data_IF_366019042965
#
_entry.id   IF_366019042965
#
_cell.length_a   1.000
_cell.length_b   1.000
_cell.length_c   1.000
_cell.angle_alpha   90.00
_cell.angle_beta   90.00
_cell.angle_gamma   90.00
#
_symmetry.space_group_name_H-M   'P 1'
#
loop_
_entity.id
_entity.type
_entity.pdbx_description
1 polymer ?
#
# COMPACT_ATOMS: atom_id res chain seq x y z
N UNK A 1 -23.67 -7.07 -10.06
CA UNK A 1 -23.16 -5.91 -9.39
C UNK A 1 -21.99 -6.67 -8.35
N UNK A 2 -20.75 -6.09 -8.48
CA UNK A 2 -19.60 -5.97 -8.04
C UNK A 2 -19.10 -5.42 -6.72
N UNK A 3 -19.50 -5.48 -5.02
CA UNK A 3 -19.55 -4.88 -4.22
C UNK A 3 -18.07 -3.86 -4.71
N UNK A 4 -17.67 -2.99 -4.86
CA UNK A 4 -16.97 -2.15 -5.44
C UNK A 4 -15.44 -2.11 -3.97
N UNK A 5 -14.45 -2.39 -3.97
CA UNK A 5 -13.30 -1.51 -2.97
C UNK A 5 -13.58 -0.35 -2.92
N UNK A 6 -15.16 0.18 -2.58
CA UNK A 6 -14.91 1.30 -2.92
C UNK A 6 -15.68 2.32 -1.62
N UNK A 7 -14.89 2.09 -0.51
CA UNK A 7 -15.10 3.69 0.54
C UNK A 7 -13.99 3.78 1.28
N UNK A 8 -14.02 5.47 1.04
CA UNK A 8 -12.76 5.63 1.78
C UNK A 8 -11.92 4.90 2.79
N UNK A 9 -11.11 4.20 2.66
CA UNK A 9 -10.61 3.06 3.36
C UNK A 9 -9.28 3.33 4.29
N UNK A 10 -9.19 3.46 5.61
CA UNK A 10 -7.76 4.15 6.74
C UNK A 10 -7.71 2.46 6.99
N UNK A 11 -6.64 1.72 6.95
CA UNK A 11 -5.93 0.74 7.15
C UNK A 11 -4.83 0.79 8.24
N UNK A 12 -5.01 -0.12 9.15
CA UNK A 12 -3.56 -0.05 10.38
C UNK A 12 -3.04 -1.15 9.56
N UNK A 13 -0.95 -1.12 9.03
CA UNK A 13 -0.36 -2.01 8.91
C UNK A 13 0.48 -2.18 9.66
N UNK A 14 0.62 -3.37 9.27
CA UNK A 14 1.84 -4.12 9.71
C UNK A 14 2.95 -4.48 8.79
N UNK A 15 3.87 -3.65 8.69
CA UNK A 15 4.98 -4.00 8.15
C UNK A 15 6.06 -4.36 8.35
N UNK A 16 6.38 -5.51 7.28
CA UNK A 16 7.24 -6.63 7.59
C UNK A 16 8.01 -6.42 6.10
N UNK A 17 9.53 -5.29 6.50
CA UNK A 17 10.73 -5.29 5.50
C UNK A 17 11.77 -6.21 6.01
N UNK A 18 12.08 -6.97 4.84
CA UNK A 18 12.76 -7.77 4.34
C UNK A 18 14.56 -7.26 4.28
N UNK A 19 15.35 -6.03 4.64
CA UNK A 19 16.09 -5.60 4.29
C UNK A 19 17.35 -6.73 4.87
N UNK A 20 18.30 -6.60 3.56
CA UNK A 20 19.36 -8.00 3.69
C UNK A 20 20.58 -7.47 4.81
N UNK A 21 19.35 -7.22 6.07
CA UNK A 21 20.09 -7.64 7.45
C UNK A 21 19.01 -7.75 8.29
N UNK A 22 19.49 -8.12 9.95
CA UNK A 22 18.04 -9.18 10.86
C UNK A 22 17.23 -8.43 11.13
N UNK A 23 16.28 -9.35 10.73
CA UNK A 23 14.48 -9.09 11.15
C UNK A 23 14.56 -7.62 12.46
N UNK A 24 14.42 -6.62 11.52
CA UNK A 24 13.60 -5.25 12.70
C UNK A 24 12.38 -5.64 13.27
N UNK A 25 12.21 -5.13 14.35
CA UNK A 25 10.82 -5.42 15.01
C UNK A 25 9.72 -4.77 13.63
N UNK A 26 8.62 -5.29 13.44
CA UNK A 26 7.50 -4.55 12.67
C UNK A 26 7.12 -3.40 13.17
N UNK A 27 7.07 -2.72 11.88
CA UNK A 27 6.71 -0.85 11.93
C UNK A 27 5.17 -1.13 11.60
N UNK A 28 4.50 -0.52 12.32
CA UNK A 28 3.08 0.22 12.57
C UNK A 28 2.83 1.34 11.17
N UNK A 29 2.29 1.59 10.13
CA UNK A 29 1.78 2.58 9.44
C UNK A 29 0.36 2.46 9.19
N UNK A 30 -0.59 3.65 8.77
CA UNK A 30 -1.40 3.75 8.28
C UNK A 30 -1.44 3.93 6.94
N UNK A 31 -2.40 3.31 6.29
CA UNK A 31 -2.80 2.88 4.81
C UNK A 31 -3.94 4.07 4.57
N UNK A 32 -4.64 4.91 3.86
CA UNK A 32 -5.26 5.64 3.77
C UNK A 32 -5.41 5.28 1.80
N UNK A 33 -6.85 4.67 1.46
CA UNK A 33 -7.00 4.28 -0.23
C UNK A 33 -8.30 5.63 -0.02
N UNK A 34 -8.15 6.27 -1.30
CA UNK A 34 -9.70 7.46 -1.77
C UNK A 34 -9.61 6.91 -3.21
N UNK A 35 -11.24 6.35 -3.43
CA UNK A 35 -11.40 6.39 -4.19
C UNK A 35 -11.14 7.43 -5.48
N UNK A 36 -10.89 7.40 -6.39
CA UNK A 36 -10.78 8.45 -7.61
C UNK A 36 -12.22 8.45 -8.48
N UNK A 37 -13.16 8.76 -7.94
CA UNK A 37 -14.79 8.03 -9.03
C UNK A 37 -14.64 8.64 -10.36
N UNK A 38 -14.02 9.68 -10.53
CA UNK A 38 -13.84 10.65 -12.24
C UNK A 38 -13.12 9.47 -13.61
N UNK A 39 -12.17 8.84 -12.54
CA UNK A 39 -10.60 7.67 -13.16
C UNK A 39 -11.34 6.84 -13.38
N UNK A 40 -12.36 6.62 -12.40
CA UNK A 40 -12.41 4.61 -12.24
C UNK A 40 -13.77 4.80 -13.62
N UNK A 41 -13.67 3.37 -13.78
CA UNK A 41 -14.57 2.93 -14.98
C UNK A 41 -14.71 1.70 -15.33
N UNK A 42 -15.93 0.85 -15.13
CA UNK A 42 -16.18 -0.73 -15.11
C UNK A 42 -15.41 -1.16 -14.26
N UNK A 43 -14.88 -2.44 -14.66
CA UNK A 43 -14.45 -2.92 -13.45
C UNK A 43 -13.11 -2.15 -12.94
N UNK A 44 -12.46 -1.27 -13.33
CA UNK A 44 -11.16 -0.82 -12.75
C UNK A 44 -11.75 0.63 -11.93
N UNK A 45 -10.84 0.39 -10.80
CA UNK A 45 -10.49 1.15 -9.85
C UNK A 45 -9.57 1.96 -9.52
N UNK A 46 -9.49 3.29 -9.57
CA UNK A 46 -8.22 4.64 -9.38
C UNK A 46 -8.55 5.44 -8.00
N UNK A 47 -7.29 5.13 -7.62
CA UNK A 47 -6.99 5.47 -6.31
C UNK A 47 -5.84 6.29 -6.00
N UNK A 48 -5.91 7.19 -4.99
CA UNK A 48 -5.23 8.09 -4.28
C UNK A 48 -4.44 7.32 -3.13
N UNK A 49 -3.39 6.97 -2.94
CA UNK A 49 -2.82 6.38 -1.83
C UNK A 49 -1.76 6.87 -1.74
N UNK A 50 -1.96 6.99 0.57
CA UNK A 50 -0.90 7.73 0.84
C UNK A 50 -0.67 6.33 2.35
N UNK A 51 0.88 6.51 2.21
CA UNK A 51 1.28 5.54 3.89
C UNK A 51 1.78 6.37 4.59
N UNK A 52 1.53 6.33 5.86
CA UNK A 52 2.29 7.17 6.80
C UNK A 52 2.65 6.10 7.67
N UNK A 53 4.20 6.42 7.89
CA UNK A 53 4.60 5.44 9.17
C UNK A 53 5.57 6.40 10.62
N UNK A 54 4.96 6.12 11.51
CA UNK A 54 5.13 7.18 12.42
C UNK A 54 7.02 7.46 12.61
N UNK A 55 7.71 8.83 12.94
CA UNK A 55 8.73 8.78 13.12
C UNK A 55 9.93 8.22 11.52
N UNK A 56 9.43 7.71 10.36
CA UNK A 56 9.86 7.40 8.93
C UNK A 56 9.35 8.41 7.93
N UNK A 57 8.02 8.69 8.09
CA UNK A 57 7.72 10.10 6.68
C UNK A 57 6.10 9.03 6.68
N UNK A 58 5.84 10.38 5.38
CA UNK A 58 5.04 10.14 4.76
C UNK A 58 5.01 9.68 3.13
N UNK A 59 4.33 8.55 2.72
CA UNK A 59 4.60 7.75 1.03
C UNK A 59 3.33 7.90 0.44
N UNK A 60 3.34 9.55 -0.51
CA UNK A 60 2.04 9.86 -1.25
C UNK A 60 2.11 9.02 -1.95
N UNK A 61 1.05 8.47 -3.21
CA UNK A 61 1.03 7.60 -4.28
C UNK A 61 -0.13 7.27 -5.16
N UNK A 62 -0.07 6.30 -6.37
CA UNK A 62 -1.71 6.31 -6.92
C UNK A 62 -1.43 4.67 -6.78
N UNK A 63 -3.02 4.41 -7.28
CA UNK A 63 -3.02 3.12 -7.54
C UNK A 63 -3.96 2.33 -8.22
N UNK A 64 -3.88 1.74 -9.16
CA UNK A 64 -4.81 0.88 -10.04
C UNK A 64 -5.39 -0.60 -9.57
N UNK A 65 -6.71 -0.77 -9.14
CA UNK A 65 -7.48 -2.00 -9.21
C UNK A 65 -8.00 -2.45 -9.93
N UNK A 66 -8.42 -4.15 -9.82
CA UNK A 66 -9.71 -4.50 -10.81
C UNK A 66 -9.45 -5.57 -9.53
N UNK A 67 -10.56 -5.97 -9.13
CA UNK A 67 -11.24 -6.61 -8.51
C UNK A 67 -10.92 -6.76 -7.41
N UNK A 68 -9.84 -7.92 -6.68
CA UNK A 68 -9.36 -7.86 -5.38
C UNK A 68 -7.47 -7.72 -5.54
N UNK A 69 -7.03 -7.05 -6.78
CA UNK A 69 -5.91 -6.96 -6.71
C UNK A 69 -5.89 -5.41 -7.17
N UNK A 70 -4.49 -5.03 -6.55
CA UNK A 70 -4.33 -3.29 -6.92
C UNK A 70 -2.71 -3.73 -7.55
N UNK A 71 -2.18 -2.59 -8.27
CA UNK A 71 -0.86 -2.19 -8.57
C UNK A 71 -1.24 -1.05 -7.79
N UNK A 72 0.43 -1.11 -6.91
CA UNK A 72 0.70 0.32 -6.28
C UNK A 72 1.57 1.30 -6.22
N UNK A 73 2.03 2.48 -6.29
CA UNK A 73 2.95 3.08 -6.94
C UNK A 73 3.06 4.32 -5.33
N UNK A 74 4.23 4.07 -4.74
CA UNK A 74 4.46 5.10 -3.25
C UNK A 74 5.93 5.43 -3.63
N UNK A 75 5.63 6.70 -2.73
CA UNK A 75 7.50 7.66 -2.59
C UNK A 75 7.50 8.20 -1.84
N UNK A 76 8.37 7.96 -0.70
CA UNK A 76 8.26 8.81 0.17
C UNK A 76 8.88 10.73 -0.19
N UNK A 77 8.39 11.42 0.65
CA UNK A 77 8.19 12.82 0.21
C UNK A 77 9.48 13.20 -0.13
N UNK A 78 10.77 13.02 0.72
CA UNK A 78 12.35 12.76 0.47
C UNK A 78 12.73 12.25 -0.77
N UNK A 79 12.79 13.00 -1.82
CA UNK A 79 13.38 12.04 -2.83
C UNK A 79 14.60 11.67 -2.72
N UNK A 80 15.75 12.44 -1.67
CA UNK A 80 17.28 12.32 -2.02
C UNK A 80 17.10 10.89 -1.41
N UNK A 81 16.69 10.46 -1.04
CA UNK A 81 16.70 9.35 -0.41
C UNK A 81 16.37 7.88 -1.31
N UNK A 82 15.53 8.34 -2.42
CA UNK A 82 14.97 7.10 -3.44
C UNK A 82 14.12 6.23 -2.72
N UNK A 83 13.37 6.44 -2.00
CA UNK A 83 13.03 5.49 -0.94
C UNK A 83 11.37 5.70 -2.01
N UNK A 84 10.88 4.77 -2.85
CA UNK A 84 10.05 4.51 -3.69
C UNK A 84 9.89 3.44 -4.44
N UNK A 85 8.74 2.98 -4.53
CA UNK A 85 8.81 1.67 -5.45
C UNK A 85 7.52 1.32 -6.17
N UNK A 86 7.60 0.58 -6.32
CA UNK A 86 5.73 -0.82 -6.71
C UNK A 86 5.49 -1.43 -6.07
N UNK A 87 4.47 -2.07 -5.43
CA UNK A 87 3.98 -2.83 -4.85
C UNK A 87 2.17 -3.62 -5.76
N UNK A 88 2.21 -4.72 -5.38
CA UNK A 88 0.94 -5.80 -5.72
C UNK A 88 0.49 -6.22 -4.83
N UNK A 89 -0.88 -5.65 -4.65
CA UNK A 89 -1.61 -6.34 -3.38
C UNK A 89 -2.57 -7.18 -3.12
N UNK A 90 -2.75 -7.92 -2.52
CA UNK A 90 -3.99 -8.85 -2.73
C UNK A 90 -5.15 -8.24 -1.35
N UNK A 91 -6.51 -8.25 -1.91
CA UNK A 91 -7.58 -7.74 -0.72
C UNK A 91 -8.04 -9.05 -0.26
N UNK A 92 -8.37 -9.10 1.01
CA UNK A 92 -9.43 -10.16 1.19
C UNK A 92 -10.91 -9.50 2.47
N UNK A 93 -11.83 -9.99 2.44
CA UNK A 93 -12.69 -9.69 3.22
C UNK A 93 -12.70 -10.62 4.00
N UNK A 94 -12.40 -10.96 5.59
CA UNK A 94 -12.91 -11.94 6.39
C UNK A 94 -13.13 -11.20 7.81
N UNK A 95 -14.09 -12.33 8.57
CA UNK A 95 -14.60 -11.65 9.86
C UNK A 95 -15.70 -9.96 9.53
N UNK A 96 -15.91 -10.09 8.66
CA UNK A 96 -16.71 -8.41 8.45
C UNK A 96 -15.46 -7.03 8.26
N UNK A 97 -13.97 -7.64 8.08
CA UNK A 97 -12.91 -6.92 7.93
C UNK A 97 -11.49 -6.80 6.34
N UNK A 98 -12.31 -5.64 6.09
CA UNK A 98 -11.47 -5.33 4.80
C UNK A 98 -9.66 -5.65 5.69
N UNK A 99 -9.16 -6.79 4.71
CA UNK A 99 -7.26 -6.47 4.68
C UNK A 99 -6.80 -6.52 3.43
N UNK A 100 -5.35 -6.14 3.56
CA UNK A 100 -4.70 -6.78 2.38
C UNK A 100 -3.61 -7.05 2.34
N UNK A 101 -2.34 -8.14 1.71
CA UNK A 101 -1.08 -8.31 1.54
C UNK A 101 -0.68 -7.78 0.61
N UNK A 102 0.24 -6.73 0.60
CA UNK A 102 1.20 -6.27 -0.58
C UNK A 102 2.86 -6.35 -0.37
N UNK A 103 3.17 -6.86 -1.51
CA UNK A 103 4.57 -7.35 -1.96
C UNK A 103 4.76 -6.09 -2.41
N UNK A 104 5.78 -5.61 -2.18
CA UNK A 104 6.78 -4.60 -3.03
C UNK A 104 8.28 -4.47 -3.28
N UNK A 105 8.78 -3.54 -4.13
CA UNK A 105 10.09 -3.41 -4.77
C UNK A 105 10.09 -2.33 -4.88
N UNK A 106 11.34 -1.76 -4.09
CA UNK A 106 12.21 -0.19 -4.38
C UNK A 106 13.16 -0.41 -4.83
N UNK A 107 13.90 -0.39 -6.33
CA UNK A 107 15.03 -0.94 -6.98
C UNK A 107 16.08 0.24 -6.98
N UNK A 108 15.54 1.46 -6.62
CA UNK A 108 16.80 2.65 -6.10
C UNK A 108 16.84 2.38 -5.06
N UNK A 109 16.32 2.17 -3.94
CA UNK A 109 16.65 2.57 -2.05
C UNK A 109 17.63 1.70 -1.72
N UNK A 110 18.64 2.78 -0.87
CA UNK A 110 19.69 1.28 -0.62
C UNK A 110 20.21 0.42 -1.81
N UNK A 111 20.39 0.82 -3.12
CA UNK A 111 20.69 -0.68 -3.78
C UNK A 111 19.81 -1.37 -4.22
N UNK A 112 18.55 -1.48 -3.90
CA UNK A 112 17.24 -2.50 -4.03
C UNK A 112 17.07 -2.78 -2.29
N UNK A 113 15.78 -2.66 -2.84
CA UNK A 113 15.03 -2.88 -1.51
C UNK A 113 13.42 -3.81 -1.73
N UNK A 114 13.02 -4.67 -0.81
CA UNK A 114 11.81 -5.42 -0.87
C UNK A 114 11.03 -5.50 0.56
N UNK A 115 9.82 -5.57 0.39
CA UNK A 115 9.53 -6.81 1.53
C UNK A 115 7.32 -6.88 1.40
N UNK A 116 7.12 -7.12 2.63
CA UNK A 116 5.78 -8.26 2.62
C UNK A 116 4.73 -7.13 3.51
N UNK A 117 3.97 -6.31 3.10
CA UNK A 117 3.30 -5.43 4.15
C UNK A 117 1.76 -6.22 4.34
N UNK A 118 1.12 -6.17 5.63
CA UNK A 118 -0.15 -7.10 6.22
C UNK A 118 -0.78 -5.86 6.95
N UNK A 119 -1.93 -5.68 5.68
CA UNK A 119 -2.66 -4.15 6.75
C UNK A 119 -4.12 -4.74 6.83
N UNK A 120 -4.93 -4.46 7.90
CA UNK A 120 -6.53 -5.04 8.32
C UNK A 120 -7.10 -3.26 8.51
N UNK A 121 -8.37 -2.92 7.83
CA UNK A 121 -9.12 -2.22 8.26
C UNK A 121 -9.87 -1.93 9.71
N UNK A 122 -9.07 -0.78 10.36
CA UNK A 122 -9.78 -0.45 12.02
C UNK A 122 -11.48 -0.81 11.65
#
# INVERSE_FOLDING_TARGET
MSRSLALFATLSCALACAVAAPAKRPFTGVVTLELVREQSTGPYGAYRFKLEVPGYGSYPGHAAARGRQMAIHFALTDQSTKDYGTGIAEFSHQGGKWSFRKYYYEPEYKGGNFGIERCVKR
#
